data_IF_811432961762
#
_entry.id   IF_811432961762
#
_cell.length_a   1.000
_cell.length_b   1.000
_cell.length_c   1.000
_cell.angle_alpha   90.00
_cell.angle_beta   90.00
_cell.angle_gamma   90.00
#
_symmetry.space_group_name_H-M   'P 1'
#
loop_
_entity.id
_entity.type
_entity.pdbx_description
1 polymer ?
#
# COMPACT_ATOMS: atom_id res chain seq x y z
N UNK A 1 -22.20 -2.79 -77.12
CA UNK A 1 -20.78 -1.85 -77.29
C UNK A 1 -20.44 -1.49 -75.36
N UNK A 2 -19.77 -1.71 -74.72
CA UNK A 2 -19.16 -1.57 -73.52
C UNK A 2 -19.40 -0.05 -73.15
N UNK A 3 -19.50 0.48 -72.14
CA UNK A 3 -18.27 1.12 -71.73
C UNK A 3 -19.14 1.58 -69.91
N UNK A 4 -18.47 0.52 -68.99
CA UNK A 4 -18.24 1.07 -67.56
C UNK A 4 -18.58 1.92 -66.49
N UNK A 5 -19.30 1.25 -65.47
CA UNK A 5 -19.39 1.61 -64.20
C UNK A 5 -18.41 1.66 -63.69
N UNK A 6 -18.54 3.22 -63.25
CA UNK A 6 -17.51 4.03 -62.20
C UNK A 6 -17.94 3.72 -60.91
N UNK A 7 -17.38 2.60 -60.30
CA UNK A 7 -18.00 2.76 -58.85
C UNK A 7 -16.52 3.54 -57.79
N UNK A 8 -17.20 4.84 -57.37
CA UNK A 8 -16.44 5.82 -56.84
C UNK A 8 -16.43 4.69 -55.45
N UNK A 9 -15.47 4.47 -54.88
CA UNK A 9 -15.15 3.74 -53.60
C UNK A 9 -15.04 4.92 -52.79
N UNK A 10 -15.94 5.60 -52.05
CA UNK A 10 -16.07 6.58 -51.36
C UNK A 10 -14.71 5.65 -49.50
N UNK A 11 -14.37 6.06 -49.89
CA UNK A 11 -12.98 5.79 -48.62
C UNK A 11 -13.00 6.33 -47.63
N UNK A 12 -13.98 6.27 -46.59
CA UNK A 12 -14.37 6.67 -45.21
C UNK A 12 -13.27 6.43 -44.48
N UNK A 13 -12.52 7.44 -44.75
CA UNK A 13 -11.18 7.57 -43.60
C UNK A 13 -12.02 8.06 -42.41
N UNK A 14 -12.27 6.51 -41.56
CA UNK A 14 -12.67 7.09 -40.28
C UNK A 14 -11.26 7.64 -39.42
N UNK A 15 -11.27 9.01 -39.27
CA UNK A 15 -11.28 9.77 -38.37
C UNK A 15 -10.54 9.23 -36.94
N UNK A 16 -9.14 9.26 -36.74
CA UNK A 16 -8.80 8.44 -35.89
C UNK A 16 -9.43 9.28 -34.24
N UNK A 17 -9.78 11.00 -34.51
CA UNK A 17 -10.71 11.78 -33.95
C UNK A 17 -11.80 11.33 -33.02
N UNK A 18 -12.85 10.68 -34.39
CA UNK A 18 -13.92 10.34 -33.46
C UNK A 18 -14.22 9.12 -32.62
N UNK A 19 -13.16 8.28 -32.36
CA UNK A 19 -13.25 7.23 -31.09
C UNK A 19 -12.86 7.73 -29.88
N UNK A 20 -11.42 9.18 -29.80
CA UNK A 20 -10.95 9.70 -28.54
C UNK A 20 -12.23 10.53 -28.40
N UNK A 21 -12.80 11.18 -29.20
CA UNK A 21 -13.77 12.18 -28.87
C UNK A 21 -14.99 11.32 -27.91
N UNK A 22 -15.45 10.13 -28.83
CA UNK A 22 -16.26 9.45 -28.19
C UNK A 22 -16.11 8.66 -26.69
N UNK A 23 -15.03 8.65 -26.54
CA UNK A 23 -14.30 8.30 -24.76
C UNK A 23 -14.92 10.00 -24.00
N UNK A 24 -14.51 10.76 -24.90
CA UNK A 24 -15.29 11.92 -23.94
C UNK A 24 -16.89 11.85 -23.49
N UNK A 25 -17.95 11.05 -24.45
CA UNK A 25 -19.05 11.64 -23.80
C UNK A 25 -19.89 10.27 -24.10
N UNK A 26 -19.10 9.09 -23.46
CA UNK A 26 -19.76 8.01 -22.38
C UNK A 26 -19.92 7.92 -20.86
N UNK A 27 -21.00 7.70 -20.51
CA UNK A 27 -21.29 8.32 -19.31
C UNK A 27 -21.28 7.09 -18.33
N UNK A 28 -20.75 6.49 -18.85
CA UNK A 28 -20.13 4.95 -17.89
C UNK A 28 -18.76 5.21 -17.27
N UNK A 29 -19.41 6.43 -16.35
CA UNK A 29 -18.04 6.68 -15.68
C UNK A 29 -18.47 7.24 -14.12
N UNK A 30 -19.93 5.86 -13.45
CA UNK A 30 -19.78 6.03 -12.21
C UNK A 30 -18.67 5.33 -11.66
N UNK A 31 -17.72 5.66 -11.41
CA UNK A 31 -16.56 5.31 -10.17
C UNK A 31 -16.81 5.71 -8.57
N UNK A 32 -17.73 4.26 -8.00
CA UNK A 32 -17.24 5.01 -6.34
C UNK A 32 -16.27 4.64 -5.87
N UNK A 33 -16.51 5.11 -4.65
CA UNK A 33 -15.26 5.03 -3.39
C UNK A 33 -14.80 3.34 -3.28
N UNK A 34 -15.96 2.54 -3.36
CA UNK A 34 -16.02 1.19 -2.77
C UNK A 34 -15.35 0.28 -4.35
N UNK A 35 -14.76 1.09 -5.51
CA UNK A 35 -13.93 0.51 -6.34
C UNK A 35 -12.87 0.49 -6.51
N UNK A 36 -12.15 1.72 -5.25
CA UNK A 36 -10.81 1.79 -4.92
C UNK A 36 -10.45 1.38 -3.99
N UNK A 37 -11.21 0.44 -3.08
CA UNK A 37 -10.77 0.20 -1.97
C UNK A 37 -10.86 -1.56 -1.50
N UNK A 38 -10.63 -2.44 -0.91
CA UNK A 38 -10.75 -3.66 -0.16
C UNK A 38 -10.94 -3.40 1.05
N UNK A 39 -12.06 -4.17 1.78
CA UNK A 39 -12.13 -4.52 3.25
C UNK A 39 -11.49 -5.61 3.23
N UNK A 40 -10.50 -5.82 4.54
CA UNK A 40 -9.71 -6.51 5.33
C UNK A 40 -9.86 -6.21 6.16
N UNK A 41 -10.83 -7.30 7.02
CA UNK A 41 -10.96 -7.50 8.84
C UNK A 41 -11.60 -6.17 8.98
N UNK A 42 -12.53 -5.00 7.90
CA UNK A 42 -13.37 -3.59 8.53
C UNK A 42 -11.98 -2.52 8.51
N UNK A 43 -10.56 -2.89 7.57
CA UNK A 43 -9.51 -2.26 6.92
C UNK A 43 -10.09 -1.53 5.75
N UNK A 44 -10.43 -0.62 4.69
CA UNK A 44 -10.49 -0.12 3.75
C UNK A 44 -9.44 0.15 3.39
N UNK A 45 -8.38 -0.18 2.67
CA UNK A 45 -7.30 -0.73 1.88
C UNK A 45 -7.47 0.00 0.40
N UNK A 46 -6.71 0.97 -0.30
CA UNK A 46 -6.39 0.84 -1.61
C UNK A 46 -6.60 0.06 -2.46
N UNK A 47 -6.88 0.20 -3.75
CA UNK A 47 -6.56 -1.17 -4.75
C UNK A 47 -5.60 -0.30 -5.04
N UNK A 48 -4.95 -1.76 -5.88
CA UNK A 48 -3.66 -0.92 -7.55
C UNK A 48 -3.85 -0.13 -8.08
N UNK A 49 -5.38 0.51 -8.52
CA UNK A 49 -5.90 0.86 -9.06
C UNK A 49 -5.89 2.92 -8.89
N UNK A 50 -6.40 2.65 -7.38
CA UNK A 50 -6.20 3.97 -6.48
C UNK A 50 -4.55 4.48 -6.59
N UNK A 51 -3.73 3.44 -6.33
CA UNK A 51 -2.23 4.16 -5.88
C UNK A 51 -1.92 4.50 -7.47
N UNK A 52 -1.95 3.37 -8.55
CA UNK A 52 -1.45 4.00 -9.97
C UNK A 52 -2.16 5.69 -10.20
N UNK A 53 -3.39 5.54 -10.03
CA UNK A 53 -4.18 7.21 -10.23
C UNK A 53 -3.40 8.20 -9.39
N UNK A 54 -3.06 8.44 -8.48
CA UNK A 54 -2.07 9.02 -7.23
C UNK A 54 -0.97 9.08 -8.22
N UNK A 55 -0.03 7.76 -8.63
CA UNK A 55 1.12 7.79 -9.11
C UNK A 55 1.67 8.59 -10.05
N UNK A 56 0.50 8.95 -11.12
CA UNK A 56 0.41 9.47 -12.38
C UNK A 56 0.24 11.06 -11.36
N UNK A 57 -0.97 11.38 -10.64
CA UNK A 57 -1.29 12.99 -10.76
C UNK A 57 -0.39 13.19 -9.95
N UNK A 58 0.67 12.73 -9.44
CA UNK A 58 1.92 13.00 -8.52
C UNK A 58 3.57 13.12 -8.67
N UNK A 59 3.15 13.03 -9.90
CA UNK A 59 4.74 12.55 -10.48
C UNK A 59 5.74 11.55 -10.15
N UNK A 60 4.73 10.83 -9.29
CA UNK A 60 5.76 9.36 -8.38
C UNK A 60 6.11 8.35 -9.01
N UNK A 61 5.86 8.09 -10.69
CA UNK A 61 6.44 6.66 -10.72
C UNK A 61 7.96 6.40 -10.53
N UNK A 62 8.78 6.87 -11.01
CA UNK A 62 10.58 6.90 -10.60
C UNK A 62 10.54 6.83 -9.37
N UNK A 63 10.51 7.45 -8.80
CA UNK A 63 10.77 7.44 -7.25
C UNK A 63 10.14 6.13 -6.90
N UNK A 64 8.73 5.34 -6.94
CA UNK A 64 8.10 4.08 -6.61
C UNK A 64 8.57 2.91 -7.07
N UNK A 65 9.02 3.12 -8.72
CA UNK A 65 9.81 2.37 -9.10
C UNK A 65 11.28 1.60 -8.45
N UNK A 66 11.84 3.03 -8.53
CA UNK A 66 13.22 3.08 -7.41
C UNK A 66 13.26 2.50 -6.06
N UNK A 67 12.17 2.65 -5.18
CA UNK A 67 11.74 2.12 -3.76
C UNK A 67 11.47 0.84 -4.13
N UNK A 68 10.91 0.94 -5.12
CA UNK A 68 10.99 -1.42 -5.12
C UNK A 68 11.67 -1.99 -5.65
N UNK A 69 12.41 -1.36 -6.55
CA UNK A 69 14.02 -1.69 -7.25
C UNK A 69 14.97 -2.08 -5.68
N UNK A 70 14.91 -1.22 -4.66
CA UNK A 70 15.88 -1.02 -3.79
C UNK A 70 15.38 -2.38 -2.65
N UNK A 71 13.92 -2.71 -2.52
CA UNK A 71 13.71 -3.40 -1.50
C UNK A 71 13.49 -4.93 -2.00
N UNK A 72 13.60 -5.26 -3.68
CA UNK A 72 14.21 -6.00 -3.73
C UNK A 72 15.26 -6.40 -3.87
N UNK A 73 16.81 -5.86 -4.38
CA UNK A 73 17.59 -5.55 -4.27
C UNK A 73 18.16 -5.85 -3.59
N UNK A 74 17.66 -5.37 -1.91
CA UNK A 74 18.08 -5.66 -0.27
C UNK A 74 17.26 -7.41 -0.05
N UNK A 75 17.01 -7.99 -0.78
CA UNK A 75 16.30 -9.14 -0.46
C UNK A 75 15.20 -9.33 -0.03
N UNK A 76 14.21 -8.50 -0.23
CA UNK A 76 13.02 -8.12 0.30
C UNK A 76 11.73 -9.41 -0.72
N UNK A 77 11.46 -10.33 -0.21
CA UNK A 77 10.63 -11.14 -0.74
C UNK A 77 9.32 -11.48 -0.83
N UNK A 78 8.94 -10.42 0.50
CA UNK A 78 7.56 -10.31 0.95
C UNK A 78 6.61 -10.19 0.20
N UNK A 79 5.37 -10.88 0.23
CA UNK A 79 4.41 -10.96 -0.63
C UNK A 79 3.31 -9.50 -0.69
N UNK A 80 3.61 -8.87 0.16
CA UNK A 80 3.12 -7.24 0.53
C UNK A 80 3.06 -6.79 -0.37
N UNK A 81 1.80 -6.06 -0.89
CA UNK A 81 1.74 -4.99 -2.00
C UNK A 81 2.63 -3.70 -1.57
N UNK A 82 3.09 -3.52 -2.13
CA UNK A 82 4.60 -1.98 -2.26
C UNK A 82 3.28 -0.98 -2.07
N UNK A 83 2.56 -0.82 -2.74
CA UNK A 83 1.30 0.39 -2.46
C UNK A 83 0.63 0.83 -0.94
N UNK A 84 0.24 -0.87 -0.64
CA UNK A 84 -0.08 -0.57 0.78
C UNK A 84 1.24 -0.71 1.53
N UNK A 85 2.23 -0.54 1.94
CA UNK A 85 3.78 -0.19 2.45
C UNK A 85 4.11 1.08 2.55
N UNK A 86 3.37 1.94 1.23
CA UNK A 86 3.64 3.36 1.13
C UNK A 86 1.91 4.09 1.24
N UNK A 87 1.24 2.97 2.09
CA UNK A 87 0.15 4.01 2.37
C UNK A 87 -0.10 4.32 3.82
N UNK A 88 -0.65 5.43 4.12
CA UNK A 88 -0.38 6.37 5.45
C UNK A 88 -0.71 5.51 6.36
N UNK A 89 -2.49 5.20 6.16
CA UNK A 89 -3.45 4.59 7.17
C UNK A 89 -4.40 4.12 6.40
N UNK A 90 -5.49 3.82 7.08
CA UNK A 90 -7.26 3.79 6.25
C UNK A 90 -8.16 4.24 6.63
N UNK A 91 -8.11 5.62 7.56
CA UNK A 91 -8.43 6.44 8.08
C UNK A 91 -8.03 7.88 7.13
N UNK A 92 -7.80 7.56 6.29
CA UNK A 92 -7.73 8.97 4.92
C UNK A 92 -8.51 9.66 4.23
N UNK A 93 -9.84 9.46 4.33
CA UNK A 93 -11.31 9.63 4.39
C UNK A 93 -11.44 10.94 4.70
N UNK A 94 -11.48 10.55 6.54
CA UNK A 94 -11.65 11.33 7.09
C UNK A 94 -11.03 12.45 7.78
N UNK A 95 -9.16 12.61 6.84
CA UNK A 95 -8.27 13.43 7.16
C UNK A 95 -7.69 14.17 6.57
N UNK A 96 -8.44 14.08 5.20
CA UNK A 96 -8.20 15.55 3.68
C UNK A 96 -6.58 15.49 3.65
N UNK A 97 -6.09 14.26 3.84
CA UNK A 97 -4.52 14.23 3.34
C UNK A 97 -4.23 13.31 2.31
N UNK A 98 -3.59 13.20 1.84
CA UNK A 98 -2.42 12.24 0.50
C UNK A 98 -2.57 10.53 0.92
N UNK A 99 -3.95 9.71 0.59
CA UNK A 99 -3.51 8.90 1.09
C UNK A 99 -2.12 8.03 0.95
N UNK A 100 -1.33 7.66 -0.22
CA UNK A 100 0.45 7.26 0.37
C UNK A 100 1.09 8.59 0.43
N UNK A 101 2.18 8.19 0.85
CA UNK A 101 3.34 9.20 1.07
C UNK A 101 4.59 8.37 -0.01
N UNK A 102 5.81 9.24 -0.15
CA UNK A 102 6.90 8.37 -0.47
C UNK A 102 8.07 8.90 0.50
N UNK A 103 8.33 8.17 1.07
CA UNK A 103 9.62 8.20 2.07
C UNK A 103 10.53 8.96 1.54
N UNK A 104 11.60 9.39 2.74
CA UNK A 104 12.99 9.73 1.91
C UNK A 104 13.77 8.97 2.17
N UNK A 105 14.44 8.90 1.07
CA UNK A 105 15.48 7.83 0.85
C UNK A 105 16.53 7.33 1.63
N UNK A 106 16.44 8.73 2.96
CA UNK A 106 17.51 7.82 4.17
C UNK A 106 16.86 7.17 5.05
N UNK A 107 15.51 7.13 5.03
CA UNK A 107 14.58 6.56 5.60
C UNK A 107 14.23 4.78 5.09
N UNK A 108 14.45 4.49 3.97
CA UNK A 108 14.26 3.42 3.51
C UNK A 108 15.04 2.39 3.90
N UNK A 109 16.54 1.85 4.56
CA UNK A 109 16.96 1.04 5.16
C UNK A 109 16.31 0.74 6.36
N UNK A 110 15.41 1.73 7.10
CA UNK A 110 14.50 1.29 8.17
C UNK A 110 13.57 0.08 7.63
N UNK A 111 12.71 0.33 6.55
CA UNK A 111 11.55 -0.46 6.68
C UNK A 111 12.10 -1.64 5.38
N UNK A 112 13.94 -1.61 4.97
CA UNK A 112 14.39 -2.99 4.58
C UNK A 112 14.55 -3.77 6.13
N UNK A 113 14.70 -2.98 7.04
CA UNK A 113 15.11 -3.95 8.42
C UNK A 113 13.47 -4.77 8.98
N UNK A 114 13.05 -3.84 8.61
CA UNK A 114 11.27 -4.07 9.27
C UNK A 114 10.59 -5.21 8.31
N UNK A 115 10.77 -5.12 6.85
CA UNK A 115 10.44 -6.09 6.06
C UNK A 115 10.99 -7.54 6.16
N UNK A 116 12.35 -7.26 6.14
CA UNK A 116 13.13 -8.78 6.65
C UNK A 116 12.80 -9.00 7.95
N UNK A 117 12.45 -8.86 8.93
CA UNK A 117 12.14 -9.00 9.99
C UNK A 117 10.65 -9.93 9.74
N UNK A 118 9.62 -9.07 9.49
CA UNK A 118 8.30 -9.48 8.96
C UNK A 118 8.51 -10.59 7.83
N UNK A 119 9.22 -10.84 7.07
CA UNK A 119 8.95 -12.34 6.33
C UNK A 119 9.96 -13.35 6.83
N UNK A 120 10.84 -13.14 7.45
CA UNK A 120 11.45 -13.90 8.41
C UNK A 120 11.31 -15.30 9.65
N UNK A 121 10.57 -13.80 10.31
CA UNK A 121 9.90 -14.45 11.60
C UNK A 121 8.47 -13.94 11.65
N UNK A 122 7.66 -13.11 11.03
CA UNK A 122 6.03 -13.02 11.33
C UNK A 122 5.36 -14.24 10.04
N UNK A 123 5.91 -13.80 8.92
CA UNK A 123 4.73 -14.69 7.85
C UNK A 123 5.39 -15.94 7.94
N UNK A 124 6.10 -16.81 8.73
CA UNK A 124 6.22 -18.27 8.86
C UNK A 124 4.92 -18.49 9.46
N UNK A 125 4.48 -17.51 10.76
CA UNK A 125 3.51 -17.91 11.91
C UNK A 125 2.27 -17.44 12.12
N UNK A 126 2.06 -16.85 10.56
CA UNK A 126 0.82 -15.98 10.39
C UNK A 126 0.64 -15.89 9.13
N UNK A 127 1.29 -16.77 7.86
CA UNK A 127 1.31 -16.56 6.53
C UNK A 127 1.50 -15.11 6.38
N UNK A 128 0.64 -14.47 4.81
CA UNK A 128 0.52 -13.52 4.44
C UNK A 128 -0.04 -12.59 5.47
N UNK A 129 1.03 -11.21 5.77
CA UNK A 129 0.25 -10.48 6.43
C UNK A 129 -0.17 -8.71 5.37
N UNK A 130 -0.73 -8.13 5.62
CA UNK A 130 -1.33 -7.05 4.45
C UNK A 130 -1.57 -5.86 5.71
N UNK A 131 -0.75 -4.64 5.16
CA UNK A 131 -0.42 -3.44 5.39
C UNK A 131 -1.64 -2.68 5.41
N UNK A 132 -1.62 -2.16 6.62
CA UNK A 132 -3.08 -1.05 6.56
C UNK A 132 -2.40 0.39 6.89
N UNK A 133 -1.13 0.48 7.44
CA UNK A 133 -0.99 2.02 7.99
C UNK A 133 1.33 1.50 7.54
N UNK A 134 1.46 2.75 6.97
CA UNK A 134 3.03 2.55 6.88
C UNK A 134 3.72 3.60 7.25
N UNK A 135 4.42 4.51 6.58
CA UNK A 135 5.18 5.73 6.75
C UNK A 135 4.21 7.11 6.84
N UNK A 136 3.85 8.08 7.60
CA UNK A 136 3.00 9.40 7.93
C UNK A 136 3.65 10.32 7.91
N UNK A 137 3.42 11.21 7.14
CA UNK A 137 3.53 12.59 7.27
C UNK A 137 2.87 13.06 9.33
N UNK A 138 3.86 14.02 9.32
CA UNK A 138 3.26 14.83 10.97
C UNK A 138 1.90 15.03 10.84
N UNK A 139 1.43 15.56 10.10
CA UNK A 139 0.19 15.97 9.36
C UNK A 139 -1.03 14.78 10.16
N UNK A 140 -0.67 13.31 9.47
CA UNK A 140 -1.05 12.53 9.32
C UNK A 140 -1.32 12.07 10.18
N UNK A 141 0.17 11.75 10.84
CA UNK A 141 0.43 10.96 12.21
C UNK A 141 -0.53 11.99 13.58
N UNK A 142 -0.70 13.28 13.12
CA UNK A 142 -1.11 14.12 14.48
C UNK A 142 -2.30 13.74 14.42
N UNK A 143 -3.48 13.72 13.03
CA UNK A 143 -4.69 13.43 13.10
C UNK A 143 -5.37 12.07 13.58
N UNK A 144 -4.49 10.95 13.42
CA UNK A 144 -4.14 9.55 13.39
C UNK A 144 -4.08 9.60 14.75
N UNK A 145 -4.36 10.67 16.04
CA UNK A 145 -3.37 10.43 17.23
C UNK A 145 -2.09 10.10 17.74
N UNK A 146 -1.65 9.61 16.64
CA UNK A 146 -0.56 9.25 17.13
C UNK A 146 0.79 9.80 17.38
N UNK A 147 1.71 9.32 18.22
CA UNK A 147 2.53 9.71 19.36
C UNK A 147 3.72 10.75 18.44
N UNK A 148 4.18 11.36 19.31
CA UNK A 148 5.35 12.84 18.77
C UNK A 148 6.79 11.67 17.98
N UNK A 149 6.71 10.81 18.78
CA UNK A 149 8.09 10.25 18.58
C UNK A 149 7.58 8.60 17.58
N UNK A 150 6.94 9.03 16.81
CA UNK A 150 6.02 7.83 16.34
C UNK A 150 7.12 7.14 15.21
N UNK A 151 6.98 5.66 15.24
CA UNK A 151 8.18 5.21 14.10
C UNK A 151 7.48 5.01 12.81
N UNK A 152 6.42 5.44 12.70
CA UNK A 152 5.91 5.45 11.19
C UNK A 152 6.53 6.69 10.59
N UNK A 153 7.36 7.73 11.25
CA UNK A 153 6.89 9.12 10.78
C UNK A 153 8.69 8.82 10.35
N UNK A 154 9.40 8.06 10.25
CA UNK A 154 10.48 7.35 10.04
C UNK A 154 10.77 6.30 8.88
N UNK A 155 9.52 6.30 8.47
CA UNK A 155 9.47 4.67 7.81
C UNK A 155 9.74 3.38 8.39
N UNK A 156 9.68 3.54 9.75
CA UNK A 156 10.38 2.11 10.07
C UNK A 156 9.13 1.34 10.69
N UNK A 157 7.90 1.69 10.70
CA UNK A 157 7.05 0.81 11.21
C UNK A 157 5.87 0.86 10.22
N UNK A 158 5.43 -0.56 10.61
CA UNK A 158 4.09 -0.89 9.76
C UNK A 158 2.82 -1.15 11.11
N UNK A 159 1.27 -0.73 10.72
CA UNK A 159 0.50 -1.61 11.29
C UNK A 159 0.10 -2.09 10.24
N UNK A 160 -0.25 -3.42 10.78
CA UNK A 160 -0.64 -4.99 9.91
C UNK A 160 -1.91 -5.57 10.54
N UNK A 161 -2.47 -6.43 9.70
CA UNK A 161 -3.25 -7.44 9.59
C UNK A 161 -3.27 -9.08 8.84
N UNK A 162 -3.27 -9.89 9.69
CA UNK A 162 -3.37 -11.02 9.16
C UNK A 162 -4.17 -10.58 7.87
N UNK A 163 -3.25 -11.87 6.87
CA UNK A 163 -4.84 -12.07 5.65
C UNK A 163 -5.83 -13.11 5.63
N UNK A 164 -5.71 -14.21 6.58
CA UNK A 164 -6.40 -15.46 7.40
C UNK A 164 -7.20 -14.88 8.14
N UNK A 165 -8.12 -15.42 8.44
CA UNK A 165 -9.30 -15.50 10.02
C UNK A 165 -8.23 -15.99 10.62
N UNK A 166 -7.76 -15.39 11.84
CA UNK A 166 -7.17 -15.51 13.12
C UNK A 166 -7.81 -15.26 14.76
N UNK A 167 -8.21 -15.84 15.47
CA UNK A 167 -8.39 -15.45 16.74
C UNK A 167 -7.40 -13.80 17.24
N UNK A 168 -8.03 -13.04 17.81
CA UNK A 168 -7.27 -12.25 18.54
C UNK A 168 -5.89 -12.61 19.63
N UNK A 169 -6.78 -13.61 20.48
CA UNK A 169 -5.60 -14.46 21.13
C UNK A 169 -4.62 -15.23 21.36
N UNK A 170 -5.00 -15.76 19.51
CA UNK A 170 -4.02 -16.77 19.22
C UNK A 170 -2.93 -15.65 17.95
N UNK A 171 -3.31 -14.47 17.50
CA UNK A 171 -2.32 -14.04 16.95
C UNK A 171 -1.56 -13.26 17.69
N UNK A 172 -2.01 -12.29 18.84
CA UNK A 172 -1.03 -12.34 20.55
C UNK A 172 -0.41 -12.96 20.99
N UNK A 173 -0.99 -14.43 20.99
CA UNK A 173 0.24 -15.25 21.76
C UNK A 173 1.39 -15.49 20.54
N UNK A 174 1.27 -15.87 19.25
CA UNK A 174 2.16 -15.91 18.56
C UNK A 174 3.13 -14.23 18.21
N UNK A 175 2.65 -13.47 18.73
CA UNK A 175 3.01 -12.34 17.70
C UNK A 175 4.31 -11.88 19.39
N UNK A 176 3.83 -12.09 21.04
CA UNK A 176 4.61 -12.42 21.65
C UNK A 176 5.30 -13.23 21.62
N UNK A 177 5.55 -14.09 21.35
CA UNK A 177 6.34 -15.31 21.48
C UNK A 177 7.62 -14.77 20.34
N UNK A 178 7.06 -14.61 18.75
CA UNK A 178 8.20 -13.92 18.01
C UNK A 178 9.08 -12.95 19.18
N UNK A 179 8.14 -11.96 19.58
CA UNK A 179 9.17 -10.87 20.26
C UNK A 179 9.98 -11.02 21.25
N UNK A 180 9.54 -12.30 22.51
CA UNK A 180 10.01 -12.65 23.73
C UNK A 180 11.22 -13.20 22.86
N UNK A 181 11.28 -13.97 21.69
CA UNK A 181 12.21 -14.35 21.40
C UNK A 181 13.41 -13.75 20.37
N UNK A 182 13.16 -13.03 19.49
CA UNK A 182 13.65 -12.10 18.56
C UNK A 182 14.23 -11.02 18.82
N UNK A 183 12.92 -10.26 19.83
CA UNK A 183 12.90 -8.73 19.83
C UNK A 183 13.72 -8.09 20.35
N UNK A 184 14.74 -8.62 21.14
CA UNK A 184 15.78 -7.99 21.79
C UNK A 184 16.78 -7.74 20.35
N UNK A 185 17.28 -8.85 19.96
CA UNK A 185 17.88 -9.21 18.58
C UNK A 185 17.81 -8.25 17.85
N UNK A 186 16.55 -7.94 17.22
CA UNK A 186 16.45 -6.95 16.00
C UNK A 186 15.38 -5.48 16.31
N UNK A 187 15.61 -5.06 17.68
CA UNK A 187 15.02 -4.16 18.48
C UNK A 187 13.87 -3.59 18.24
N UNK A 188 13.47 -4.83 17.68
CA UNK A 188 11.79 -4.67 18.26
C UNK A 188 10.65 -4.23 18.75
N UNK A 189 10.04 -3.09 18.04
CA UNK A 189 8.72 -2.47 18.84
C UNK A 189 7.40 -3.45 18.46
N UNK A 190 7.13 -3.99 19.56
CA UNK A 190 5.60 -4.55 19.09
C UNK A 190 4.10 -4.03 19.94
N UNK A 191 3.30 -3.76 19.14
CA UNK A 191 1.94 -2.97 19.54
C UNK A 191 0.86 -3.66 18.96
N UNK A 192 -0.16 -3.97 20.16
CA UNK A 192 -1.04 -5.23 19.66
C UNK A 192 -2.44 -4.42 20.07
N UNK A 193 -3.19 -4.05 19.17
CA UNK A 193 -4.42 -3.43 19.27
C UNK A 193 -5.30 -4.41 19.82
N UNK A 194 -6.98 -3.53 19.69
CA UNK A 194 -8.53 -4.17 20.39
C UNK A 194 -8.71 -5.25 19.38
N UNK A 195 -8.37 -5.42 18.41
CA UNK A 195 -8.55 -6.68 17.01
C UNK A 195 -7.07 -7.54 16.70
N UNK A 196 -7.62 -7.67 15.53
CA UNK A 196 -6.05 -8.01 14.14
C UNK A 196 -5.11 -6.87 14.06
N UNK A 197 -5.62 -5.95 14.33
CA UNK A 197 -4.37 -5.19 13.95
C UNK A 197 -3.01 -5.21 15.15
N UNK A 198 -2.10 -5.51 14.37
CA UNK A 198 -0.88 -4.97 15.48
C UNK A 198 0.15 -4.07 14.49
N UNK A 199 1.33 -3.83 15.14
CA UNK A 199 1.94 -2.63 15.25
C UNK A 199 3.46 -3.40 15.15
N UNK A 200 4.50 -3.37 13.94
CA UNK A 200 5.62 -4.05 13.90
C UNK A 200 7.02 -2.36 13.48
N UNK A 201 7.94 -2.41 14.02
CA UNK A 201 9.16 -1.55 13.79
C UNK A 201 10.07 -2.27 13.57
N UNK A 202 11.47 -2.16 13.78
CA UNK A 202 12.83 -2.42 13.90
C UNK A 202 13.82 -1.18 14.71
N UNK A 203 12.90 -0.39 15.15
CA UNK A 203 13.49 0.85 15.75
C UNK A 203 13.72 1.04 17.34
N UNK A 204 13.05 0.15 17.94
CA UNK A 204 13.04 0.65 19.29
C UNK A 204 12.07 -0.80 20.09
N UNK A 205 13.36 -1.21 20.68
CA UNK A 205 12.66 -2.81 21.43
C UNK A 205 11.80 -2.26 22.67
N UNK A 206 10.47 -2.24 22.47
CA UNK A 206 9.32 -2.37 23.46
C UNK A 206 8.31 -3.34 22.86
N UNK A 207 7.20 -3.00 23.82
CA UNK A 207 5.76 -3.88 23.58
C UNK A 207 4.46 -3.45 24.39
N UNK A 208 3.51 -3.31 23.85
CA UNK A 208 2.00 -2.69 24.69
C UNK A 208 0.99 -3.12 24.16
#
# INVERSE_FOLDING_TARGET
>A
MYSHLLITLLLTATQPHSEALEKLQSDDMEMTYDDLVVDIHGYKVPTRAAFRGWMLLNHAEEKVLKIGTQLRDAGVTSKMPLHLILLQGTDWVMNNTTLFTLPNAQNLPNMINTLKFIQTYIEPELGIVIPVSGERTDIYNKQAGGALRSKHLNFCALDLVPSQDISRAELHKKLKSIHAKYGQEFNVGLGLYSGVRFHIDTCGFRSW
#
